data_IF_832725799865
#
_entry.id   IF_832725799865
#
_cell.length_a   1.000
_cell.length_b   1.000
_cell.length_c   1.000
_cell.angle_alpha   90.00
_cell.angle_beta   90.00
_cell.angle_gamma   90.00
#
_symmetry.space_group_name_H-M   'P 1'
#
loop_
_entity.id
_entity.type
_entity.pdbx_description
1 polymer ?
#
# COMPACT_ATOMS: atom_id res chain seq x y z
N UNK A 1 -12.21 16.65 -2.47
CA UNK A 1 -11.38 16.07 -0.39
C UNK A 1 -9.87 16.92 -0.75
N UNK A 2 -9.26 16.39 -1.91
CA UNK A 2 -8.29 16.70 -2.40
C UNK A 2 -7.75 18.93 -2.40
N UNK A 3 -9.01 19.03 -2.69
CA UNK A 3 -8.55 20.87 -2.40
C UNK A 3 -8.97 21.71 -0.97
N UNK A 4 -10.02 20.82 -0.04
CA UNK A 4 -10.39 21.16 0.79
C UNK A 4 -9.32 20.54 1.73
N UNK A 5 -9.00 19.40 1.86
CA UNK A 5 -8.33 19.46 3.03
C UNK A 5 -7.00 18.30 2.56
N UNK A 6 -6.20 18.60 1.52
CA UNK A 6 -4.92 18.27 1.18
C UNK A 6 -3.70 17.50 2.10
N UNK A 7 -3.56 18.23 2.93
CA UNK A 7 -3.27 17.43 4.12
C UNK A 7 -3.60 16.62 5.00
N UNK A 8 -4.68 16.62 4.83
CA UNK A 8 -5.18 15.36 5.59
C UNK A 8 -5.34 14.28 4.58
N UNK A 9 -5.37 14.54 3.48
CA UNK A 9 -5.64 13.77 2.20
C UNK A 9 -4.25 12.84 2.29
N UNK A 10 -3.22 13.68 1.84
CA UNK A 10 -1.86 13.02 1.94
C UNK A 10 -1.98 11.99 3.31
N UNK A 11 -1.62 12.29 4.24
CA UNK A 11 -1.60 11.69 5.88
C UNK A 11 -2.17 10.12 5.77
N UNK A 12 -3.79 10.42 5.23
CA UNK A 12 -4.66 9.62 5.59
C UNK A 12 -4.33 8.26 3.95
N UNK A 13 -3.84 8.86 3.09
CA UNK A 13 -3.48 8.04 1.81
C UNK A 13 -2.50 7.14 1.94
N UNK A 14 -1.04 7.70 2.96
CA UNK A 14 0.02 7.23 3.37
C UNK A 14 -0.03 6.48 4.56
N UNK A 15 -1.16 6.42 5.38
CA UNK A 15 -1.59 5.50 6.70
C UNK A 15 -2.13 4.40 5.80
N UNK A 16 -3.36 4.39 5.09
CA UNK A 16 -4.06 3.34 4.37
C UNK A 16 -3.68 2.86 3.38
N UNK A 17 -4.01 1.52 2.98
CA UNK A 17 -3.43 0.54 1.93
C UNK A 17 -4.17 0.65 0.72
N UNK A 18 -4.23 1.94 0.50
CA UNK A 18 -4.36 3.22 -0.55
C UNK A 18 -2.88 2.97 -1.63
N UNK A 19 -3.22 2.68 -2.91
CA UNK A 19 -2.44 3.07 -3.99
C UNK A 19 -1.79 4.38 -3.75
N UNK A 20 -0.85 4.40 -3.38
CA UNK A 20 0.06 5.91 -2.81
C UNK A 20 0.82 6.67 -4.31
N UNK A 21 0.87 5.61 -5.45
CA UNK A 21 1.38 6.08 -6.51
C UNK A 21 0.41 6.82 -7.58
N UNK A 22 -0.55 6.47 -7.34
CA UNK A 22 -2.07 7.09 -8.18
C UNK A 22 -2.25 8.64 -7.73
N UNK A 23 -2.48 8.21 -6.14
CA UNK A 23 -2.50 9.66 -5.22
C UNK A 23 -1.67 10.25 -5.61
N UNK A 24 -0.34 10.48 -5.68
CA UNK A 24 1.46 10.91 -6.02
C UNK A 24 1.05 11.58 -7.28
N UNK A 25 0.57 10.97 -8.44
CA UNK A 25 -0.06 11.16 -9.61
C UNK A 25 -1.09 12.59 -9.57
N UNK A 26 -2.02 12.29 -9.23
CA UNK A 26 -3.38 12.97 -8.71
C UNK A 26 -2.54 14.32 -8.04
N UNK A 27 -1.97 14.26 -7.12
CA UNK A 27 -1.27 15.36 -6.13
C UNK A 27 -0.26 16.46 -7.39
N UNK A 28 0.41 15.81 -8.58
CA UNK A 28 0.74 16.04 -9.41
C UNK A 28 0.16 17.25 -10.59
N UNK A 29 -1.13 16.32 -10.39
CA UNK A 29 -2.00 17.35 -11.24
C UNK A 29 -2.52 18.23 -10.87
N UNK A 30 -3.29 18.30 -9.48
CA UNK A 30 -3.49 19.29 -8.85
C UNK A 30 -2.65 20.28 -8.56
N UNK A 31 -1.40 20.58 -8.86
CA UNK A 31 -0.14 21.35 -8.51
C UNK A 31 -0.22 21.62 -7.09
N UNK A 32 -0.39 20.14 -6.28
CA UNK A 32 -0.10 20.51 -4.80
C UNK A 32 1.15 21.10 -4.29
N UNK A 33 0.93 21.70 -3.43
CA UNK A 33 2.14 22.15 -3.01
C UNK A 33 3.15 20.56 -3.23
N UNK A 34 4.83 20.82 -3.53
CA UNK A 34 5.64 19.60 -3.52
C UNK A 34 5.96 19.69 -2.10
N UNK A 35 6.08 20.47 -1.70
CA UNK A 35 7.38 20.05 -0.14
C UNK A 35 6.32 19.80 1.03
N UNK A 36 4.87 20.40 1.17
CA UNK A 36 3.91 19.64 1.93
C UNK A 36 3.79 18.12 1.56
N UNK A 37 3.27 18.39 0.29
CA UNK A 37 3.56 16.77 0.02
C UNK A 37 4.34 15.49 0.35
N UNK A 38 5.61 15.77 -0.31
CA UNK A 38 6.88 15.52 0.08
C UNK A 38 6.87 14.84 1.85
N UNK A 39 6.90 16.35 2.47
CA UNK A 39 7.56 16.02 3.62
C UNK A 39 6.18 15.04 4.39
N UNK A 40 4.56 15.34 4.14
CA UNK A 40 3.95 14.45 4.82
C UNK A 40 3.96 12.92 4.35
N UNK A 41 3.75 12.69 3.17
CA UNK A 41 4.06 11.37 2.33
C UNK A 41 5.48 10.39 3.00
N UNK A 42 6.60 11.44 3.20
CA UNK A 42 7.28 11.01 4.17
C UNK A 42 7.15 10.40 5.10
N UNK A 43 6.83 11.14 6.26
CA UNK A 43 6.39 10.82 7.42
C UNK A 43 5.44 9.64 7.78
N UNK A 44 4.42 9.81 6.82
CA UNK A 44 3.26 8.63 6.65
C UNK A 44 3.17 7.57 6.39
N UNK A 45 4.95 7.31 5.20
CA UNK A 45 5.29 5.74 5.15
C UNK A 45 6.54 5.69 6.25
N UNK A 46 7.08 6.32 6.80
CA UNK A 46 7.91 6.01 7.81
C UNK A 46 7.15 5.55 8.76
N UNK A 47 6.10 5.92 9.28
CA UNK A 47 5.19 5.89 10.77
C UNK A 47 4.78 4.61 10.15
N UNK A 48 4.13 3.85 9.24
CA UNK A 48 3.27 2.80 8.68
C UNK A 48 4.69 1.81 8.77
N UNK A 49 5.56 1.87 8.12
CA UNK A 49 6.68 0.89 8.58
C UNK A 49 7.61 0.35 9.59
N UNK A 50 7.64 1.39 10.54
CA UNK A 50 7.75 1.30 11.83
C UNK A 50 6.69 0.75 12.70
N UNK A 51 5.57 0.82 12.65
CA UNK A 51 4.70 0.21 13.27
C UNK A 51 4.10 -0.77 12.67
N UNK A 52 4.65 -1.51 11.42
CA UNK A 52 4.61 -2.24 11.04
C UNK A 52 5.77 -3.45 11.48
N UNK A 53 7.15 -2.86 11.53
CA UNK A 53 7.75 -3.55 11.85
C UNK A 53 7.58 -4.00 13.32
N UNK A 54 7.83 -3.08 13.98
CA UNK A 54 7.61 -2.98 15.66
C UNK A 54 6.54 -3.94 16.02
N UNK A 55 5.31 -4.30 15.47
CA UNK A 55 4.26 -5.23 15.66
C UNK A 55 4.89 -6.45 14.93
N UNK A 56 5.46 -6.75 13.86
CA UNK A 56 6.25 -7.89 13.83
C UNK A 56 7.34 -8.61 14.71
N UNK A 57 8.11 -7.77 15.20
CA UNK A 57 9.36 -7.93 16.22
C UNK A 57 8.89 -8.58 17.22
N UNK A 58 7.53 -7.97 17.67
CA UNK A 58 6.88 -8.05 19.31
C UNK A 58 6.33 -9.20 19.15
N UNK A 59 5.15 -9.29 17.66
CA UNK A 59 4.67 -10.53 17.70
C UNK A 59 4.77 -11.70 17.14
N UNK A 60 5.84 -11.22 16.43
CA UNK A 60 6.33 -12.55 15.54
C UNK A 60 6.81 -13.71 15.63
N UNK A 61 7.58 -13.98 16.93
CA UNK A 61 7.99 -14.99 17.31
C UNK A 61 7.05 -16.25 17.75
N UNK A 62 5.45 -15.41 18.48
CA UNK A 62 4.49 -15.70 19.02
C UNK A 62 3.40 -16.43 17.52
N UNK A 63 3.51 -15.82 16.58
CA UNK A 63 2.74 -15.94 15.68
C UNK A 63 3.09 -16.38 14.16
N UNK A 64 4.35 -16.66 14.18
CA UNK A 64 5.50 -17.19 13.15
C UNK A 64 4.72 -18.17 11.78
N UNK A 65 4.66 -19.32 12.49
CA UNK A 65 3.71 -20.28 11.59
C UNK A 65 2.39 -20.18 11.18
N UNK A 66 1.89 -19.10 11.84
CA UNK A 66 0.55 -18.90 11.68
C UNK A 66 0.76 -17.88 10.74
N UNK A 67 1.29 -16.68 10.16
CA UNK A 67 1.71 -15.56 9.46
C UNK A 67 2.00 -16.94 8.52
N UNK A 68 3.12 -17.33 8.30
CA UNK A 68 3.52 -18.05 6.95
C UNK A 68 2.82 -18.85 6.35
N UNK A 69 1.36 -19.48 7.33
CA UNK A 69 0.60 -20.15 6.77
C UNK A 69 -0.09 -19.23 5.67
N UNK A 70 -0.54 -18.59 6.25
CA UNK A 70 -1.51 -17.41 5.33
C UNK A 70 -0.96 -16.92 4.34
N UNK A 71 -0.10 -16.47 4.26
CA UNK A 71 1.71 -15.59 3.15
C UNK A 71 1.34 -16.64 2.27
N UNK A 72 1.51 -17.79 2.52
CA UNK A 72 2.07 -19.39 1.58
C UNK A 72 0.35 -19.34 0.86
N UNK A 73 -0.98 -19.52 1.52
CA UNK A 73 -1.49 -19.71 0.49
C UNK A 73 -2.44 -18.49 0.52
N UNK A 74 -2.13 -17.19 0.70
CA UNK A 74 -1.95 -16.33 -0.53
C UNK A 74 -1.49 -15.78 -1.49
N UNK A 75 -0.21 -16.41 -1.60
CA UNK A 75 0.38 -16.21 -2.60
C UNK A 75 0.10 -17.06 -3.87
N UNK A 76 -0.35 -18.18 -3.49
CA UNK A 76 -0.70 -19.38 -3.82
C UNK A 76 -1.78 -19.09 -4.75
N UNK A 77 -3.27 -18.56 -4.10
CA UNK A 77 -4.15 -17.28 -5.09
C UNK A 77 -3.89 -16.28 -5.49
N UNK A 78 -3.30 -15.82 -5.26
CA UNK A 78 -2.57 -14.65 -5.89
C UNK A 78 -2.04 -15.39 -7.19
N UNK A 79 -1.43 -16.24 -7.01
CA UNK A 79 -0.47 -16.84 -8.32
C UNK A 79 -1.19 -17.74 -9.15
N UNK A 80 -2.34 -18.47 -8.65
CA UNK A 80 -3.58 -19.06 -9.42
C UNK A 80 -3.96 -17.93 -10.30
N UNK A 81 -4.49 -16.36 -9.52
CA UNK A 81 -5.98 -15.47 -10.22
C UNK A 81 -4.62 -14.83 -11.21
N UNK A 82 -3.81 -14.81 -11.29
CA UNK A 82 -2.64 -14.16 -11.89
C UNK A 82 -2.34 -15.09 -13.49
N UNK A 83 -2.00 -16.29 -13.47
CA UNK A 83 -2.07 -17.06 -14.37
C UNK A 83 -3.37 -17.51 -14.68
N UNK A 84 -4.03 -17.21 -14.16
CA UNK A 84 -5.37 -17.88 -15.24
C UNK A 84 -6.10 -16.26 -15.88
N UNK A 85 -5.88 -14.90 -15.65
CA UNK A 85 -6.01 -13.88 -15.82
C UNK A 85 -5.03 -14.09 -17.15
N UNK A 86 -4.03 -14.55 -16.89
CA UNK A 86 -2.55 -14.25 -18.59
C UNK A 86 -3.62 -15.72 -19.36
N UNK A 87 -4.23 -16.22 -19.13
CA UNK A 87 -4.37 -17.41 -19.76
C UNK A 87 -5.99 -17.20 -20.51
N UNK A 88 -6.88 -16.04 -19.88
CA UNK A 88 -7.81 -15.73 -20.67
C UNK A 88 -7.40 -14.71 -21.41
N UNK A 89 -6.57 -13.84 -21.07
CA UNK A 89 -6.57 -12.47 -22.10
C UNK A 89 -5.48 -13.20 -23.12
N UNK A 90 -5.22 -14.45 -23.59
CA UNK A 90 -4.53 -15.01 -24.62
C UNK A 90 -5.75 -15.72 -25.27
N UNK A 91 -6.81 -16.27 -24.72
CA UNK A 91 -7.84 -16.42 -25.82
C UNK A 91 -8.55 -15.96 -25.96
N UNK A 92 -8.87 -14.65 -25.44
CA UNK A 92 -9.57 -13.88 -25.71
C UNK A 92 -8.77 -12.34 -26.72
N UNK A 93 -8.06 -12.79 -27.25
CA UNK A 93 -6.79 -11.96 -28.14
C UNK A 93 -6.44 -12.91 -29.37
#
# INVERSE_FOLDING_TARGET
FLDKHGILSVVLVGFTPLPFKIFSIAFGFFEYNFIIFFVFSFISRLVRFLIVSYLFAYFGQKYRKQIENIINKSSWIILIIAVLSLILYYFLK
#
